data_IF_546710458017
#
_entry.id   IF_546710458017
#
_cell.length_a   1.000
_cell.length_b   1.000
_cell.length_c   1.000
_cell.angle_alpha   90.00
_cell.angle_beta   90.00
_cell.angle_gamma   90.00
#
_symmetry.space_group_name_H-M   'P 1'
#
loop_
_entity.id
_entity.type
_entity.pdbx_description
1 polymer ?
#
# COMPACT_ATOMS: atom_id res chain seq x y z
N UNK A 1 -45.88 44.30 -57.24
CA UNK A 1 -45.34 45.34 -56.12
C UNK A 1 -45.24 44.85 -54.48
N UNK A 2 -44.03 44.66 -54.22
CA UNK A 2 -43.23 45.60 -54.07
C UNK A 2 -42.47 44.98 -52.93
N UNK A 3 -40.73 45.23 -53.37
CA UNK A 3 -39.94 45.02 -52.40
C UNK A 3 -39.68 45.34 -51.63
N UNK A 4 -39.07 44.83 -49.74
CA UNK A 4 -38.59 44.98 -49.43
C UNK A 4 -38.33 44.73 -47.65
N UNK A 5 -37.36 44.16 -47.22
CA UNK A 5 -36.24 44.18 -46.14
C UNK A 5 -37.56 44.25 -44.76
N UNK A 6 -36.56 43.49 -43.87
CA UNK A 6 -35.90 43.44 -42.77
C UNK A 6 -35.69 42.38 -41.48
N UNK A 7 -34.31 41.99 -41.72
CA UNK A 7 -34.27 40.97 -40.75
C UNK A 7 -34.70 41.79 -38.93
N UNK A 8 -35.14 40.49 -38.15
CA UNK A 8 -34.58 40.81 -36.84
C UNK A 8 -35.13 39.26 -35.96
N UNK A 9 -34.54 38.64 -35.52
CA UNK A 9 -34.74 38.00 -34.15
C UNK A 9 -35.61 37.28 -34.22
N UNK A 10 -36.05 35.47 -33.42
CA UNK A 10 -35.19 35.06 -32.76
C UNK A 10 -36.25 33.77 -32.03
N UNK A 11 -34.74 32.33 -31.78
CA UNK A 11 -34.81 31.70 -30.86
C UNK A 11 -35.89 30.34 -31.70
N UNK A 12 -34.95 29.37 -32.53
CA UNK A 12 -34.40 28.61 -31.67
C UNK A 12 -35.38 27.82 -30.79
N UNK A 13 -36.10 26.16 -30.93
CA UNK A 13 -36.10 25.46 -29.93
C UNK A 13 -36.39 24.05 -30.82
N UNK A 14 -35.18 23.76 -31.65
CA UNK A 14 -34.98 22.15 -31.59
C UNK A 14 -35.21 21.00 -30.30
N UNK A 15 -36.13 20.55 -30.12
CA UNK A 15 -36.09 19.82 -29.21
C UNK A 15 -35.47 18.36 -29.27
N UNK A 16 -34.30 18.21 -29.23
CA UNK A 16 -33.78 17.01 -29.29
C UNK A 16 -33.23 16.61 -28.18
N UNK A 17 -34.07 15.95 -26.85
CA UNK A 17 -33.88 15.42 -25.76
C UNK A 17 -32.81 13.89 -26.53
N UNK A 18 -31.51 13.83 -26.45
CA UNK A 18 -30.85 13.09 -26.28
C UNK A 18 -30.50 12.62 -24.98
N UNK A 19 -31.37 11.63 -24.33
CA UNK A 19 -31.55 10.51 -23.11
C UNK A 19 -29.92 10.46 -23.34
N UNK A 20 -28.56 10.98 -22.86
CA UNK A 20 -27.89 10.23 -22.23
C UNK A 20 -28.06 9.37 -21.38
N UNK A 21 -28.48 7.90 -21.52
CA UNK A 21 -28.18 6.60 -20.76
C UNK A 21 -26.90 7.17 -20.08
N UNK A 22 -26.22 7.91 -19.15
CA UNK A 22 -25.10 7.62 -18.33
C UNK A 22 -26.05 6.18 -17.46
N UNK A 23 -25.13 4.89 -18.16
CA UNK A 23 -25.24 3.89 -17.36
C UNK A 23 -24.38 4.39 -16.47
N UNK A 24 -25.10 4.31 -14.78
CA UNK A 24 -24.00 4.17 -14.03
C UNK A 24 -22.87 3.62 -14.10
N UNK A 25 -21.80 4.03 -14.62
CA UNK A 25 -20.44 3.30 -14.03
C UNK A 25 -20.24 2.47 -12.82
N UNK A 26 -20.19 1.39 -13.11
CA UNK A 26 -19.99 0.22 -11.71
C UNK A 26 -19.31 1.42 -11.08
N UNK A 27 -18.95 1.77 -9.99
CA UNK A 27 -18.43 2.25 -8.92
C UNK A 27 -17.12 1.65 -8.91
N UNK A 28 -15.80 1.94 -9.23
CA UNK A 28 -14.64 0.94 -9.30
C UNK A 28 -14.90 0.73 -7.45
N UNK A 29 -14.79 -0.12 -7.57
CA UNK A 29 -14.40 -0.53 -6.07
C UNK A 29 -13.32 -0.15 -5.69
N UNK A 30 -13.11 0.62 -4.50
CA UNK A 30 -12.38 0.96 -3.79
C UNK A 30 -12.11 0.74 -1.81
N UNK A 31 -11.34 1.03 -1.38
CA UNK A 31 -10.88 1.14 -0.09
C UNK A 31 -11.10 2.50 0.89
N UNK A 32 -11.61 3.64 0.19
CA UNK A 32 -12.09 4.55 0.99
C UNK A 32 -13.25 4.89 1.44
N UNK A 33 -13.18 5.45 2.85
CA UNK A 33 -14.41 5.61 3.04
C UNK A 33 -14.42 6.81 3.67
N UNK A 34 -15.54 7.61 3.86
CA UNK A 34 -15.70 9.23 4.01
C UNK A 34 -16.29 8.65 5.97
N UNK A 35 -15.89 9.65 6.76
CA UNK A 35 -16.64 9.79 7.84
C UNK A 35 -16.88 11.56 8.17
N UNK A 36 -18.27 11.88 7.98
CA UNK A 36 -18.74 13.13 8.45
C UNK A 36 -19.52 13.50 9.37
N UNK A 37 -19.02 15.13 9.90
CA UNK A 37 -19.68 15.35 11.02
C UNK A 37 -20.20 17.11 10.73
N UNK A 38 -20.77 17.70 11.26
CA UNK A 38 -21.50 19.07 10.86
C UNK A 38 -20.50 20.15 10.43
N UNK A 39 -19.02 19.85 11.20
CA UNK A 39 -17.99 20.63 11.36
C UNK A 39 -17.01 19.87 10.66
N UNK A 40 -16.87 19.02 10.16
CA UNK A 40 -15.82 18.02 10.05
C UNK A 40 -15.90 16.90 9.15
N UNK A 41 -14.37 16.40 8.11
CA UNK A 41 -14.63 15.21 7.20
C UNK A 41 -13.54 14.46 7.44
N UNK A 42 -13.69 13.32 7.64
CA UNK A 42 -12.11 12.03 7.72
C UNK A 42 -12.17 11.36 6.14
N UNK A 43 -11.30 11.22 5.48
CA UNK A 43 -11.08 10.52 4.74
C UNK A 43 -10.33 9.03 5.31
N UNK A 44 -10.96 8.37 5.18
CA UNK A 44 -9.88 6.89 5.54
C UNK A 44 -9.95 6.24 4.27
N UNK A 45 -8.49 5.77 3.79
CA UNK A 45 -7.99 5.03 2.72
C UNK A 45 -7.24 3.78 3.41
N UNK A 46 -7.96 2.39 2.95
CA UNK A 46 -7.16 1.75 3.36
C UNK A 46 -5.88 1.69 2.17
N UNK A 47 -4.75 1.66 2.17
CA UNK A 47 -3.35 2.01 1.48
C UNK A 47 -2.92 0.38 1.03
N UNK A 48 -2.28 0.32 -0.28
CA UNK A 48 -1.73 -0.66 -0.26
C UNK A 48 -0.08 -0.32 -0.74
N UNK A 49 0.94 -0.44 0.26
CA UNK A 49 2.11 -0.04 0.13
C UNK A 49 2.93 -0.49 -0.89
N UNK A 50 2.32 -1.26 -1.99
CA UNK A 50 3.39 -1.96 -3.35
C UNK A 50 2.37 -2.22 -3.83
N UNK A 51 2.58 -1.50 -5.44
CA UNK A 51 1.37 -1.39 -6.59
C UNK A 51 2.44 -1.66 -7.92
N UNK A 52 1.73 -2.38 -8.63
CA UNK A 52 2.06 -2.34 -10.32
C UNK A 52 2.11 -1.02 -10.84
N UNK A 53 2.73 -0.54 -11.82
CA UNK A 53 2.41 0.94 -12.69
C UNK A 53 0.48 0.81 -13.21
N UNK A 54 0.22 -0.26 -13.77
CA UNK A 54 -1.09 -0.65 -14.68
C UNK A 54 -2.01 -0.22 -13.40
N UNK A 55 -1.99 -0.38 -12.26
CA UNK A 55 -2.90 -0.29 -11.08
C UNK A 55 -3.17 1.08 -11.08
N UNK A 56 -2.79 1.88 -12.10
CA UNK A 56 -2.58 3.37 -11.79
C UNK A 56 -3.93 3.92 -13.55
N UNK A 57 -4.45 4.61 -13.11
CA UNK A 57 -4.67 5.89 -12.34
C UNK A 57 -5.41 4.90 -11.02
N UNK A 58 -5.63 5.57 -10.33
CA UNK A 58 -6.16 5.49 -8.69
C UNK A 58 -7.71 5.77 -8.99
N UNK A 59 -8.55 5.48 -8.03
CA UNK A 59 -10.17 5.73 -8.28
C UNK A 59 -10.24 7.04 -8.00
N UNK A 60 -10.85 7.73 -8.84
CA UNK A 60 -11.55 8.96 -8.74
C UNK A 60 -11.69 9.90 -7.47
N UNK A 61 -12.33 8.82 -6.95
CA UNK A 61 -12.72 8.89 -5.37
C UNK A 61 -11.71 9.47 -4.45
N UNK A 62 -10.49 8.35 -4.28
CA UNK A 62 -9.61 8.88 -3.98
C UNK A 62 -8.93 10.11 -4.26
N UNK A 63 -9.15 10.68 -5.01
CA UNK A 63 -8.12 11.84 -5.80
C UNK A 63 -8.88 12.92 -5.18
N UNK A 64 -10.38 12.52 -5.68
CA UNK A 64 -11.39 13.55 -5.00
C UNK A 64 -11.05 13.64 -3.36
N UNK A 65 -11.25 12.82 -2.54
CA UNK A 65 -10.67 13.03 -1.37
C UNK A 65 -9.06 13.46 -1.19
N UNK A 66 -8.61 13.41 -1.57
CA UNK A 66 -7.17 14.00 -1.54
C UNK A 66 -7.05 15.23 -1.74
N UNK A 67 -7.56 15.73 -2.71
CA UNK A 67 -7.93 17.67 -2.97
C UNK A 67 -9.10 17.82 -1.67
N UNK A 68 -9.80 17.49 -1.47
CA UNK A 68 -11.14 18.44 -0.44
C UNK A 68 -10.14 18.43 0.57
N UNK A 69 -8.69 17.81 0.83
CA UNK A 69 -8.18 17.20 2.33
C UNK A 69 -7.47 18.36 2.55
N UNK A 70 -6.66 19.22 3.63
CA UNK A 70 -5.51 19.75 3.66
C UNK A 70 -5.17 19.56 5.46
N UNK A 71 -5.28 18.37 5.44
CA UNK A 71 -3.77 17.18 5.87
C UNK A 71 -3.55 15.93 5.37
N UNK A 72 -2.79 15.28 5.66
CA UNK A 72 -2.13 14.19 4.88
C UNK A 72 -1.70 13.26 6.33
N UNK A 73 -2.15 12.12 7.14
CA UNK A 73 -2.25 11.68 8.03
C UNK A 73 -1.78 10.55 7.44
N UNK A 74 -0.56 10.13 7.63
CA UNK A 74 0.21 8.53 7.46
C UNK A 74 0.02 7.70 8.51
N UNK A 75 0.51 6.13 8.77
CA UNK A 75 0.59 4.76 9.71
C UNK A 75 1.96 5.75 10.15
N UNK A 76 2.59 6.22 9.59
CA UNK A 76 4.24 6.43 10.50
C UNK A 76 5.03 7.48 9.35
N UNK A 77 5.84 8.17 10.06
CA UNK A 77 6.42 9.31 9.14
C UNK A 77 7.08 8.69 8.20
N UNK A 78 6.96 8.71 7.14
CA UNK A 78 7.51 8.77 5.61
C UNK A 78 9.08 8.82 5.67
N UNK A 79 9.18 10.23 5.55
CA UNK A 79 10.39 11.14 5.75
C UNK A 79 11.62 10.03 6.40
N UNK A 80 11.12 9.51 7.76
CA UNK A 80 12.00 8.83 8.72
C UNK A 80 12.32 7.37 7.70
N UNK A 81 11.64 7.08 7.28
CA UNK A 81 11.55 5.22 6.64
C UNK A 81 12.68 5.01 5.34
N UNK A 82 13.48 6.70 4.97
CA UNK A 82 14.27 6.42 3.89
C UNK A 82 16.06 6.72 4.84
N UNK A 83 15.70 6.66 6.01
CA UNK A 83 17.05 7.56 6.76
C UNK A 83 18.10 6.26 7.17
N UNK A 84 18.95 6.25 7.02
CA UNK A 84 20.11 5.03 7.41
C UNK A 84 19.59 5.03 8.89
N UNK A 85 19.06 5.63 9.78
CA UNK A 85 19.43 5.55 10.83
C UNK A 85 17.82 4.56 10.99
N UNK A 86 17.19 4.61 10.93
CA UNK A 86 15.79 3.45 10.82
C UNK A 86 16.28 2.26 9.80
N UNK A 87 17.04 2.26 8.60
CA UNK A 87 17.93 1.22 8.45
C UNK A 87 18.12 0.06 9.18
N UNK A 88 19.53 0.94 9.94
CA UNK A 88 20.03 0.35 10.93
C UNK A 88 19.10 -0.09 12.34
N UNK A 89 18.03 0.73 12.52
CA UNK A 89 17.12 -0.03 13.23
C UNK A 89 16.67 -1.32 13.32
N UNK A 90 16.41 -0.95 11.70
CA UNK A 90 15.18 -2.59 11.41
C UNK A 90 16.55 -3.67 11.44
N UNK A 91 17.96 -3.79 11.24
CA UNK A 91 18.66 -4.90 10.74
C UNK A 91 19.02 -5.11 12.13
N UNK A 92 19.70 -3.97 13.03
CA UNK A 92 19.61 -4.57 14.87
C UNK A 92 18.97 -5.07 15.25
N UNK A 93 17.23 -4.70 14.74
CA UNK A 93 16.36 -5.92 15.42
C UNK A 93 15.83 -7.20 14.32
N UNK A 94 16.41 -6.97 13.30
CA UNK A 94 16.28 -8.33 12.18
C UNK A 94 17.12 -9.62 12.49
N UNK A 95 18.02 -9.24 12.93
CA UNK A 95 19.26 -10.58 13.12
C UNK A 95 19.85 -11.06 14.64
N UNK A 96 19.84 -12.00 14.32
CA UNK A 96 20.73 -12.78 15.83
C UNK A 96 21.69 -12.61 16.35
N UNK A 97 21.96 -11.30 17.18
CA UNK A 97 23.51 -10.96 18.22
C UNK A 97 23.53 -12.28 18.96
N UNK A 98 23.64 -13.24 19.47
CA UNK A 98 23.76 -14.00 20.30
C UNK A 98 24.02 -15.20 20.13
N UNK A 99 24.02 -15.51 18.84
CA UNK A 99 24.50 -17.23 17.77
C UNK A 99 22.95 -17.70 17.85
N UNK A 100 21.89 -17.46 18.46
CA UNK A 100 20.76 -17.82 17.99
C UNK A 100 20.95 -18.08 16.44
N UNK A 101 20.06 -18.73 15.61
CA UNK A 101 19.57 -18.59 13.80
C UNK A 101 18.34 -18.98 13.88
N UNK A 102 17.84 -19.11 12.45
CA UNK A 102 16.26 -19.03 12.34
C UNK A 102 16.04 -20.56 12.59
N UNK A 103 17.19 -21.63 12.40
CA UNK A 103 17.00 -22.73 12.36
C UNK A 103 16.76 -23.41 14.12
N UNK A 104 17.53 -22.43 14.83
CA UNK A 104 17.40 -22.76 16.33
C UNK A 104 16.33 -22.10 17.32
N UNK A 105 15.51 -21.39 16.03
CA UNK A 105 14.42 -20.44 17.16
C UNK A 105 12.99 -20.63 16.56
N UNK A 106 12.82 -21.83 15.23
CA UNK A 106 11.79 -22.60 15.03
C UNK A 106 11.27 -24.25 15.28
N UNK A 107 10.75 -23.96 15.79
CA UNK A 107 10.48 -25.85 16.11
C UNK A 107 10.63 -26.55 14.73
N UNK A 108 11.22 -28.13 14.48
CA UNK A 108 11.65 -28.74 13.79
C UNK A 108 10.88 -28.59 12.38
N UNK A 109 9.35 -29.07 12.74
CA UNK A 109 8.16 -29.01 11.86
C UNK A 109 8.69 -27.71 11.07
N UNK A 110 8.23 -26.74 11.60
CA UNK A 110 8.34 -25.71 10.85
C UNK A 110 9.28 -24.96 10.31
N UNK A 111 10.70 -25.41 10.55
CA UNK A 111 11.47 -25.08 9.82
C UNK A 111 11.21 -26.05 8.59
N UNK A 112 11.52 -27.50 8.55
CA UNK A 112 11.56 -28.40 7.50
C UNK A 112 10.07 -28.35 6.43
N UNK A 113 9.12 -27.65 6.92
CA UNK A 113 7.79 -27.18 6.05
C UNK A 113 8.44 -25.79 5.79
N UNK A 114 9.21 -24.44 6.25
CA UNK A 114 9.02 -23.40 5.47
C UNK A 114 10.36 -24.23 4.33
N UNK A 115 11.04 -24.55 4.91
CA UNK A 115 12.36 -24.90 3.62
C UNK A 115 11.80 -25.94 2.35
N UNK A 116 10.59 -26.59 2.83
CA UNK A 116 10.30 -27.29 1.63
C UNK A 116 9.46 -25.90 0.76
N UNK A 117 8.47 -25.36 1.32
CA UNK A 117 7.71 -24.51 1.02
C UNK A 117 8.66 -23.26 0.30
N UNK A 118 9.89 -23.17 0.45
CA UNK A 118 10.46 -22.04 -0.26
C UNK A 118 11.03 -23.18 -1.45
N UNK A 119 11.70 -23.90 -1.60
CA UNK A 119 12.63 -24.82 -2.34
C UNK A 119 11.00 -24.68 -4.03
N UNK A 120 9.63 -25.14 -3.48
CA UNK A 120 9.00 -25.40 -4.07
C UNK A 120 8.27 -24.18 -4.76
N UNK A 121 8.51 -22.90 -4.09
CA UNK A 121 7.76 -22.09 -5.18
C UNK A 121 8.44 -21.43 -5.45
N UNK A 122 7.28 -21.29 -6.99
CA UNK A 122 8.44 -21.01 -8.40
C UNK A 122 8.68 -19.55 -8.06
N UNK A 123 9.72 -19.13 -9.23
CA UNK A 123 10.59 -18.45 -9.18
C UNK A 123 11.51 -17.76 -7.97
N UNK A 124 11.19 -17.88 -7.27
CA UNK A 124 12.37 -17.51 -5.73
C UNK A 124 13.47 -18.33 -5.73
N UNK A 125 13.39 -19.63 -5.56
CA UNK A 125 14.46 -20.49 -5.52
C UNK A 125 15.65 -20.14 -4.63
N UNK A 126 15.07 -19.70 -3.39
CA UNK A 126 15.61 -19.13 -2.26
C UNK A 126 16.12 -20.58 -1.83
N UNK A 127 17.11 -20.75 -1.29
CA UNK A 127 17.44 -21.97 0.18
C UNK A 127 16.99 -20.94 1.94
N UNK A 128 16.22 -21.56 2.78
CA UNK A 128 16.27 -20.71 4.39
C UNK A 128 17.41 -20.01 4.49
N UNK A 129 18.25 -20.92 4.32
CA UNK A 129 20.11 -21.16 4.60
C UNK A 129 20.56 -19.49 4.63
N UNK A 130 20.16 -18.67 3.08
CA UNK A 130 20.54 -17.33 3.24
C UNK A 130 19.88 -16.65 4.38
N UNK A 131 18.63 -16.70 5.13
CA UNK A 131 18.31 -16.21 5.99
C UNK A 131 18.61 -16.78 7.78
N UNK A 132 19.59 -17.72 7.67
CA UNK A 132 20.04 -18.21 8.56
C UNK A 132 20.35 -17.12 10.04
N UNK A 133 20.33 -16.03 9.87
CA UNK A 133 21.14 -15.20 10.56
C UNK A 133 19.92 -14.11 11.29
N UNK A 134 18.73 -14.54 10.85
CA UNK A 134 17.64 -13.50 10.69
C UNK A 134 16.38 -14.20 11.31
N UNK A 135 15.94 -13.22 11.88
CA UNK A 135 14.58 -13.37 12.71
C UNK A 135 13.26 -14.39 11.75
N UNK A 136 12.46 -14.90 12.21
CA UNK A 136 11.20 -15.27 11.60
C UNK A 136 10.72 -13.99 10.66
N UNK A 137 9.98 -13.26 11.73
CA UNK A 137 9.03 -12.01 11.27
C UNK A 137 9.79 -11.28 9.61
N UNK A 138 11.33 -11.15 9.96
CA UNK A 138 11.70 -10.08 8.75
C UNK A 138 12.32 -11.18 7.72
N UNK A 139 12.59 -12.93 7.73
CA UNK A 139 11.98 -14.05 6.70
C UNK A 139 11.11 -13.38 6.02
N UNK A 140 10.00 -14.06 7.00
CA UNK A 140 8.52 -13.13 6.39
C UNK A 140 8.02 -12.32 5.43
N UNK A 141 8.62 -11.06 5.88
CA UNK A 141 7.89 -9.85 4.88
C UNK A 141 9.27 -10.00 3.86
N UNK A 142 10.65 -10.50 4.00
CA UNK A 142 11.60 -10.57 2.82
C UNK A 142 10.87 -10.92 1.67
N UNK A 143 10.28 -12.35 2.19
CA UNK A 143 10.29 -13.50 0.64
C UNK A 143 9.16 -12.70 0.27
N UNK A 144 8.00 -11.93 0.92
CA UNK A 144 6.87 -11.51 0.11
C UNK A 144 7.43 -10.26 -0.56
N UNK A 145 8.32 -9.42 -0.48
CA UNK A 145 8.91 -8.60 -0.96
C UNK A 145 9.51 -8.67 -2.16
N UNK A 146 10.10 -10.02 -2.15
CA UNK A 146 11.22 -10.42 -2.91
C UNK A 146 10.07 -10.92 -4.11
N UNK A 147 8.91 -11.85 -3.65
CA UNK A 147 7.79 -12.53 -4.74
C UNK A 147 7.27 -11.09 -5.46
N UNK A 148 6.55 -10.17 -5.15
CA UNK A 148 6.12 -9.26 -5.49
C UNK A 148 6.95 -8.16 -6.70
N UNK A 149 8.04 -8.10 -6.30
CA UNK A 149 9.32 -7.81 -6.59
C UNK A 149 9.51 -8.56 -8.28
N UNK A 150 9.46 -9.49 -8.30
CA UNK A 150 10.28 -10.36 -8.90
C UNK A 150 8.51 -10.49 -10.29
N UNK A 151 7.26 -10.16 -9.54
CA UNK A 151 6.07 -10.04 -10.39
C UNK A 151 5.80 -8.98 -10.68
N UNK A 152 6.69 -7.73 -10.76
CA UNK A 152 6.91 -6.50 -11.02
C UNK A 152 5.91 -5.49 -10.72
N UNK A 153 5.77 -5.90 -9.28
CA UNK A 153 5.60 -4.89 -8.05
C UNK A 153 6.75 -4.09 -7.57
N UNK A 154 6.31 -3.01 -7.48
CA UNK A 154 7.29 -1.63 -6.83
C UNK A 154 6.97 -1.14 -5.44
N UNK A 155 7.39 -0.82 -4.70
CA UNK A 155 7.41 -0.23 -3.15
C UNK A 155 7.11 1.54 -3.74
N UNK A 156 7.64 1.96 -4.69
CA UNK A 156 7.56 3.71 -5.17
C UNK A 156 6.35 3.93 -5.71
N UNK A 157 5.39 2.88 -6.64
CA UNK A 157 4.44 2.52 -6.50
C UNK A 157 3.04 2.39 -5.66
N UNK A 158 3.80 2.24 -4.20
CA UNK A 158 3.02 2.39 -3.05
C UNK A 158 1.72 3.60 -3.53
N UNK A 159 0.07 3.27 -2.86
CA UNK A 159 -1.05 4.41 -2.66
C UNK A 159 -0.17 5.69 -1.47
N UNK A 160 0.63 4.74 -0.48
CA UNK A 160 0.80 5.80 0.80
C UNK A 160 2.64 6.83 0.18
N UNK A 161 3.12 6.52 -0.57
CA UNK A 161 4.15 7.07 -1.57
C UNK A 161 3.34 8.19 -2.41
N UNK A 162 2.39 7.75 -3.25
CA UNK A 162 2.12 8.55 -3.80
C UNK A 162 0.76 9.93 -3.41
N UNK A 163 0.29 9.28 -2.59
CA UNK A 163 -0.29 10.74 -1.66
C UNK A 163 0.84 11.34 -0.71
N UNK A 164 1.54 10.94 -0.02
CA UNK A 164 2.20 11.49 0.34
C UNK A 164 3.49 12.59 -0.25
N UNK A 165 3.87 11.99 -1.41
CA UNK A 165 4.84 12.60 -2.34
C UNK A 165 4.09 14.18 -2.57
N UNK A 166 2.90 13.75 -3.65
CA UNK A 166 1.59 14.65 -4.06
C UNK A 166 1.78 15.50 -2.82
N UNK A 167 1.36 15.45 -1.43
CA UNK A 167 1.13 16.02 -0.26
C UNK A 167 2.21 16.93 -0.26
N UNK A 168 3.65 16.64 -0.12
CA UNK A 168 4.80 17.14 -0.04
C UNK A 168 4.76 18.24 -1.15
N UNK A 169 4.26 18.02 -2.33
CA UNK A 169 4.38 18.78 -3.53
C UNK A 169 3.69 19.70 -3.30
N UNK A 170 2.20 19.78 -2.86
CA UNK A 170 1.08 20.77 -2.66
C UNK A 170 1.80 21.47 -1.17
N UNK A 171 2.63 20.92 -0.70
CA UNK A 171 2.93 22.03 1.20
C UNK A 171 2.00 21.75 1.62
N UNK A 172 1.29 20.67 1.97
CA UNK A 172 0.54 20.25 2.76
C UNK A 172 0.59 19.40 3.93
N UNK A 173 0.14 20.02 5.28
CA UNK A 173 0.35 19.18 6.55
C UNK A 173 0.68 18.07 6.65
N UNK A 174 1.61 17.29 7.13
CA UNK A 174 1.99 15.78 6.78
C UNK A 174 1.93 15.53 8.34
N UNK A 175 1.34 14.56 9.00
CA UNK A 175 0.95 13.83 10.17
C UNK A 175 1.53 12.47 10.29
N UNK A 176 1.88 11.85 11.61
CA UNK A 176 2.02 10.55 11.44
C UNK A 176 0.79 9.77 12.25
N UNK A 177 0.45 8.51 12.84
CA UNK A 177 -0.34 8.40 13.82
C UNK A 177 0.69 7.46 15.03
N UNK A 178 1.54 6.84 14.20
CA UNK A 178 2.72 6.11 15.10
C UNK A 178 4.28 6.67 14.64
N UNK A 179 5.06 6.27 15.31
CA UNK A 179 6.62 6.60 15.39
C UNK A 179 6.96 5.08 14.56
N UNK A 180 7.95 5.44 13.51
CA UNK A 180 8.47 4.39 12.87
C UNK A 180 9.72 3.34 13.76
N UNK A 181 9.39 3.38 15.28
CA UNK A 181 10.00 2.93 16.02
C UNK A 181 8.44 2.26 16.78
N UNK A 182 7.75 2.35 16.90
CA UNK A 182 6.43 1.89 17.06
C UNK A 182 6.04 0.70 16.07
N UNK A 183 6.48 0.84 14.80
CA UNK A 183 5.92 0.06 13.86
C UNK A 183 7.27 -0.81 13.62
N UNK A 184 8.53 -0.56 13.81
CA UNK A 184 9.29 -2.00 13.77
C UNK A 184 9.47 -2.72 15.28
N UNK A 185 8.65 -2.16 16.32
CA UNK A 185 9.07 -2.97 17.27
C UNK A 185 7.16 -3.75 17.34
N UNK A 186 6.36 -3.89 16.48
CA UNK A 186 5.37 -4.45 16.55
C UNK A 186 5.44 -5.59 15.87
N UNK A 187 6.51 -5.82 14.88
CA UNK A 187 6.31 -7.15 14.44
C UNK A 187 8.22 -7.89 14.98
N UNK A 188 8.65 -6.97 15.50
CA UNK A 188 10.06 -7.44 16.05
C UNK A 188 9.77 -8.09 17.67
N UNK A 189 8.92 -7.05 18.46
CA UNK A 189 8.83 -7.84 19.62
C UNK A 189 7.66 -9.00 19.87
N UNK A 190 7.40 -9.80 18.86
CA UNK A 190 6.05 -10.72 18.76
C UNK A 190 6.80 -11.87 19.24
N UNK A 191 5.77 -12.38 20.00
CA UNK A 191 6.45 -13.61 20.42
C UNK A 191 6.97 -14.53 19.39
N UNK A 192 8.17 -15.61 19.72
CA UNK A 192 8.87 -16.28 18.71
C UNK A 192 7.43 -17.23 18.40
N UNK A 193 6.28 -17.61 18.48
CA UNK A 193 5.24 -18.75 18.31
C UNK A 193 4.66 -17.83 17.27
N UNK A 194 4.64 -16.46 17.61
CA UNK A 194 3.52 -15.69 16.78
C UNK A 194 4.62 -15.38 15.61
N UNK A 195 5.94 -15.22 15.47
CA UNK A 195 6.84 -15.10 14.54
C UNK A 195 7.08 -16.28 13.39
N UNK A 196 7.28 -17.62 14.23
CA UNK A 196 7.23 -18.84 13.11
C UNK A 196 5.30 -18.49 12.69
N UNK A 197 4.57 -18.64 13.30
CA UNK A 197 3.45 -18.17 12.59
C UNK A 197 3.18 -17.58 11.37
N UNK A 198 3.77 -16.36 11.69
CA UNK A 198 3.38 -15.21 10.86
C UNK A 198 4.38 -15.90 9.56
N UNK A 199 5.75 -17.12 10.10
CA UNK A 199 6.60 -17.50 8.61
C UNK A 199 5.71 -18.28 7.92
N UNK A 200 5.18 -19.15 8.65
CA UNK A 200 4.10 -20.38 7.78
C UNK A 200 3.54 -19.80 7.62
N UNK A 201 2.49 -18.47 7.77
CA UNK A 201 1.21 -18.12 6.99
C UNK A 201 1.92 -17.46 5.52
N UNK A 202 2.82 -17.03 5.92
CA UNK A 202 3.10 -16.19 4.63
C UNK A 202 3.60 -16.98 3.71
N UNK A 203 4.31 -18.01 3.82
CA UNK A 203 4.71 -18.74 2.56
C UNK A 203 3.52 -20.13 2.48
N UNK A 204 2.57 -20.46 2.85
CA UNK A 204 1.18 -21.03 2.77
C UNK A 204 0.60 -19.54 1.60
N UNK A 205 0.63 -18.70 1.61
CA UNK A 205 0.08 -17.92 0.99
C UNK A 205 0.55 -17.57 -0.31
N UNK A 206 1.79 -17.93 -0.88
CA UNK A 206 2.49 -17.63 -1.56
C UNK A 206 2.78 -18.91 -2.51
N UNK A 207 2.53 -20.31 -2.08
CA UNK A 207 2.01 -21.38 -2.84
C UNK A 207 0.54 -20.75 -3.61
#
# INVERSE_FOLDING_TARGET
MMFSWISQYLKISLYLIVLLQASPSEAQKHTLWKVESPSNTVYLLGSLHILKPGHYPLAKAMEDAFSDSRHLVTETNMDDLETPEIRDKIMAKAIYMDGSTLKSSLSLKAYETAEKTLRELPSIGLSLKIFEGFKPWFVAISIVGLKLQQLGFDPANGVDWYFFNKAKAATMALHALETSDFQINLLSSMSKKNQELMLLQTLRDLE
#
